data_IF_397994661820
#
_entry.id   IF_397994661820
#
_cell.length_a   1.000
_cell.length_b   1.000
_cell.length_c   1.000
_cell.angle_alpha   90.00
_cell.angle_beta   90.00
_cell.angle_gamma   90.00
#
_symmetry.space_group_name_H-M   'P 1'
#
loop_
_entity.id
_entity.type
_entity.pdbx_description
1 polymer ?
#
# COMPACT_ATOMS: atom_id res chain seq x y z
N UNK A 1 5.91 44.89 -63.70
CA UNK A 1 5.25 44.14 -62.62
C UNK A 1 5.78 43.11 -62.21
N UNK A 2 6.08 43.25 -60.88
CA UNK A 2 6.86 42.17 -60.10
C UNK A 2 6.17 41.96 -59.11
N UNK A 3 5.39 41.06 -58.69
CA UNK A 3 4.54 40.21 -57.43
C UNK A 3 5.42 40.24 -56.34
N UNK A 4 5.14 40.73 -55.02
CA UNK A 4 5.78 40.17 -53.60
C UNK A 4 5.17 39.09 -53.32
N UNK A 5 6.30 37.70 -53.09
CA UNK A 5 6.21 36.43 -52.49
C UNK A 5 5.71 36.56 -51.16
N UNK A 6 4.80 36.52 -50.30
CA UNK A 6 4.95 36.51 -48.79
C UNK A 6 5.55 34.86 -48.54
N UNK A 7 5.86 35.16 -47.54
CA UNK A 7 6.85 34.37 -46.98
C UNK A 7 5.90 34.07 -45.14
N UNK A 8 5.12 33.05 -45.28
CA UNK A 8 4.86 32.41 -43.56
C UNK A 8 5.70 31.80 -42.67
N UNK A 9 5.64 32.24 -41.66
CA UNK A 9 6.67 31.44 -40.85
C UNK A 9 5.75 30.20 -39.96
N UNK A 10 6.34 29.16 -40.57
CA UNK A 10 6.05 27.53 -39.47
C UNK A 10 6.31 28.11 -38.13
N UNK A 11 4.98 28.08 -36.93
CA UNK A 11 5.44 27.87 -35.98
C UNK A 11 5.05 26.62 -35.55
N UNK A 12 6.56 26.19 -34.96
CA UNK A 12 6.52 25.07 -34.56
C UNK A 12 5.98 25.19 -33.22
N UNK A 13 4.72 24.46 -33.11
CA UNK A 13 4.34 24.26 -31.71
C UNK A 13 4.81 22.96 -30.95
N UNK A 14 5.94 23.15 -29.98
CA UNK A 14 6.41 22.61 -29.34
C UNK A 14 5.59 22.09 -28.42
N UNK A 15 4.56 20.48 -28.47
CA UNK A 15 3.93 19.70 -27.47
C UNK A 15 4.69 19.53 -26.48
N UNK A 16 4.77 19.96 -25.48
CA UNK A 16 5.87 19.73 -24.30
C UNK A 16 4.65 18.23 -23.90
N UNK A 17 5.63 17.39 -23.79
CA UNK A 17 5.10 16.00 -23.38
C UNK A 17 4.92 16.40 -21.73
N UNK A 18 3.52 16.28 -21.37
CA UNK A 18 3.47 16.73 -19.95
C UNK A 18 3.51 15.08 -19.53
N UNK A 19 4.80 15.09 -19.06
CA UNK A 19 5.43 13.72 -18.03
C UNK A 19 4.56 13.90 -16.36
N UNK A 20 3.19 13.43 -16.82
CA UNK A 20 2.31 13.28 -15.39
C UNK A 20 3.27 12.99 -14.22
N UNK A 21 3.63 14.12 -13.46
CA UNK A 21 4.74 14.07 -12.28
C UNK A 21 3.30 13.40 -11.20
N UNK A 22 3.36 12.35 -10.88
CA UNK A 22 2.75 11.34 -10.04
C UNK A 22 3.11 11.59 -8.88
N UNK A 23 2.55 13.24 -8.28
CA UNK A 23 2.70 13.06 -6.65
C UNK A 23 2.19 12.57 -6.25
N UNK A 24 2.75 11.36 -4.86
CA UNK A 24 1.66 10.86 -3.97
C UNK A 24 0.70 11.06 -3.46
N UNK A 25 -0.23 10.23 -3.82
CA UNK A 25 -1.49 10.84 -3.35
C UNK A 25 -2.03 10.88 -2.17
N UNK A 26 -2.83 12.09 -1.60
CA UNK A 26 -2.65 12.67 -0.42
C UNK A 26 -3.08 11.19 0.34
N UNK A 27 -2.49 11.25 1.26
CA UNK A 27 -2.98 10.05 2.43
C UNK A 27 -4.53 10.47 3.32
N UNK A 28 -5.10 10.12 3.26
CA UNK A 28 -6.89 9.87 3.57
C UNK A 28 -6.90 8.62 4.99
N UNK A 29 -8.11 8.93 5.08
CA UNK A 29 -8.79 7.98 5.99
C UNK A 29 -8.98 6.38 5.86
N UNK A 30 -8.42 5.54 6.71
CA UNK A 30 -9.06 4.11 6.11
C UNK A 30 -10.32 3.79 6.54
N UNK A 31 -11.03 2.92 5.92
CA UNK A 31 -12.43 2.64 6.33
C UNK A 31 -12.65 1.03 6.80
N UNK A 32 -13.03 0.90 7.97
CA UNK A 32 -13.90 -0.79 7.86
C UNK A 32 -15.65 -0.70 8.23
N UNK A 33 -15.91 -1.64 7.83
CA UNK A 33 -17.08 -2.46 7.90
C UNK A 33 -17.44 -3.21 8.31
N UNK A 34 -18.31 -3.56 9.26
CA UNK A 34 -18.63 -4.93 10.19
C UNK A 34 -19.67 -4.39 11.13
N UNK A 35 -20.15 -5.45 11.82
CA UNK A 35 -21.18 -5.73 12.88
C UNK A 35 -20.09 -5.29 13.96
N UNK A 36 -20.90 -3.94 14.67
CA UNK A 36 -19.87 -3.64 16.08
C UNK A 36 -20.47 -4.18 17.45
N UNK A 37 -21.22 -5.04 17.24
CA UNK A 37 -21.88 -6.07 18.35
C UNK A 37 -22.62 -7.56 18.02
N UNK A 38 -22.26 -8.66 18.44
CA UNK A 38 -22.96 -9.78 17.68
C UNK A 38 -23.94 -9.93 16.98
N UNK A 39 -24.05 -10.20 15.99
CA UNK A 39 -25.82 -10.10 15.41
C UNK A 39 -26.20 -8.70 15.20
N UNK A 40 -25.01 -7.45 15.19
CA UNK A 40 -25.80 -6.17 15.12
C UNK A 40 -25.53 -6.05 13.48
N UNK A 41 -26.46 -4.52 13.12
CA UNK A 41 -26.00 -3.96 11.47
C UNK A 41 -24.69 -3.51 11.20
N UNK A 42 -24.05 -4.02 10.36
CA UNK A 42 -23.13 -3.23 9.91
C UNK A 42 -22.90 -1.84 10.31
N UNK A 43 -21.69 -1.74 10.59
CA UNK A 43 -21.74 -0.14 10.46
C UNK A 43 -19.84 0.46 9.63
N UNK A 44 -20.36 1.54 8.83
CA UNK A 44 -19.09 1.52 8.40
C UNK A 44 -18.35 3.11 9.18
N UNK A 45 -16.93 2.79 9.73
CA UNK A 45 -15.98 3.43 10.02
C UNK A 45 -15.26 4.16 9.84
N UNK A 46 -14.65 5.58 9.78
CA UNK A 46 -13.31 5.77 8.97
C UNK A 46 -12.62 6.21 10.47
N UNK A 47 -10.58 5.94 9.88
CA UNK A 47 -10.00 6.72 11.00
C UNK A 47 -8.76 6.55 10.04
N UNK A 48 -8.14 6.90 11.00
CA UNK A 48 -6.24 7.54 10.69
C UNK A 48 -5.53 6.27 10.81
N UNK A 49 -5.91 5.16 10.84
CA UNK A 49 -5.25 3.61 11.17
C UNK A 49 -6.17 2.96 11.54
N UNK A 50 -6.49 1.32 11.59
CA UNK A 50 -7.24 0.23 11.97
C UNK A 50 -7.06 0.17 13.40
N UNK A 51 -5.99 0.60 14.41
CA UNK A 51 -6.02 1.43 15.40
C UNK A 51 -6.36 2.13 15.97
N UNK A 52 -6.71 3.38 15.08
CA UNK A 52 -7.70 4.52 15.51
C UNK A 52 -9.39 4.04 15.53
N UNK A 53 -9.68 2.87 14.39
CA UNK A 53 -11.19 2.51 14.04
C UNK A 53 -11.14 1.67 15.32
N UNK A 54 -10.45 0.97 15.61
CA UNK A 54 -10.61 0.10 17.25
C UNK A 54 -10.55 0.96 17.92
N UNK A 55 -9.72 1.68 18.33
CA UNK A 55 -10.08 2.85 19.90
C UNK A 55 -11.46 3.49 19.50
N UNK A 56 -11.68 3.86 18.48
CA UNK A 56 -13.07 4.53 18.26
C UNK A 56 -14.24 3.94 18.69
N UNK A 57 -14.44 1.92 17.76
CA UNK A 57 -15.15 1.23 18.37
C UNK A 57 -15.52 0.82 19.63
N UNK A 58 -13.87 0.93 20.29
CA UNK A 58 -14.10 0.35 22.17
C UNK A 58 -14.55 1.39 22.81
N UNK A 59 -14.80 2.52 22.70
CA UNK A 59 -15.25 3.80 23.28
C UNK A 59 -16.88 3.85 23.63
N UNK A 60 -17.19 2.60 22.65
CA UNK A 60 -18.70 2.59 22.80
C UNK A 60 -19.27 1.41 22.95
N UNK A 61 -18.01 0.32 22.46
CA UNK A 61 -18.02 -1.11 22.66
C UNK A 61 -16.98 -2.18 23.55
N UNK A 62 -16.49 -1.65 24.55
CA UNK A 62 -15.23 -1.88 25.20
C UNK A 62 -15.14 -3.45 25.20
N UNK A 63 -16.13 -4.48 25.49
CA UNK A 63 -15.74 -5.98 24.62
C UNK A 63 -15.63 -6.10 23.49
N UNK A 64 -15.65 -5.28 22.62
CA UNK A 64 -15.55 -5.78 20.65
C UNK A 64 -14.34 -5.66 20.52
N UNK A 65 -13.77 -6.10 19.78
CA UNK A 65 -12.56 -6.07 18.65
C UNK A 65 -12.55 -6.44 17.33
N UNK A 66 -11.83 -5.33 16.48
CA UNK A 66 -12.13 -5.68 14.96
C UNK A 66 -10.85 -6.65 14.77
N UNK A 67 -9.96 -6.99 15.63
CA UNK A 67 -9.05 -8.13 15.38
C UNK A 67 -9.79 -9.54 15.76
N UNK A 68 -9.72 -10.26 14.71
CA UNK A 68 -9.92 -11.99 15.13
C UNK A 68 -8.86 -12.33 16.09
N UNK A 69 -8.94 -13.22 16.77
CA UNK A 69 -8.07 -14.76 17.68
C UNK A 69 -7.54 -15.47 16.67
N UNK A 70 -7.62 -15.47 15.69
CA UNK A 70 -7.18 -16.48 14.32
C UNK A 70 -7.34 -15.43 13.22
N UNK A 71 -6.44 -15.78 12.25
CA UNK A 71 -6.03 -15.50 10.83
C UNK A 71 -7.20 -15.70 9.70
N UNK A 72 -8.12 -14.93 9.25
CA UNK A 72 -8.56 -15.40 8.13
C UNK A 72 -8.09 -16.52 7.17
N UNK A 73 -8.86 -17.50 6.98
CA UNK A 73 -8.26 -18.16 5.62
C UNK A 73 -8.79 -17.97 4.36
N UNK A 74 -7.95 -17.50 3.13
CA UNK A 74 -8.06 -17.16 1.95
C UNK A 74 -8.82 -18.44 1.36
N UNK A 75 -10.17 -17.49 1.36
CA UNK A 75 -11.29 -18.62 0.28
C UNK A 75 -10.87 -18.43 -0.88
N UNK A 76 -9.64 -18.14 -1.47
CA UNK A 76 -8.97 -18.61 -2.44
C UNK A 76 -9.00 -19.76 -3.17
N UNK A 77 -9.99 -20.13 -3.97
CA UNK A 77 -10.98 -21.42 -4.50
C UNK A 77 -9.51 -21.95 -5.22
N UNK A 78 -9.24 -23.03 -4.57
CA UNK A 78 -8.30 -23.79 -5.32
C UNK A 78 -8.73 -24.65 -6.60
N UNK A 79 -7.86 -24.30 -7.95
CA UNK A 79 -8.04 -24.93 -9.13
C UNK A 79 -6.62 -24.88 -9.41
N UNK A 80 -6.02 -25.94 -8.78
CA UNK A 80 -4.98 -26.59 -9.50
C UNK A 80 -4.64 -26.58 -11.33
N UNK A 81 -4.41 -26.27 -12.27
CA UNK A 81 -4.02 -26.42 -13.09
C UNK A 81 -2.78 -25.23 -13.66
N UNK A 82 -2.04 -25.45 -14.95
CA UNK A 82 -0.95 -24.72 -15.18
C UNK A 82 -0.96 -23.68 -15.73
N UNK A 83 -1.83 -22.47 -15.32
CA UNK A 83 -2.29 -21.35 -15.39
C UNK A 83 -1.19 -20.89 -14.02
N UNK A 84 -1.10 -21.58 -12.86
CA UNK A 84 -0.43 -20.94 -11.57
C UNK A 84 1.28 -20.38 -12.14
N UNK A 85 1.67 -20.88 -12.93
CA UNK A 85 3.19 -20.55 -13.42
C UNK A 85 2.76 -19.04 -14.51
N UNK A 86 2.02 -19.26 -15.53
CA UNK A 86 1.81 -17.97 -16.12
C UNK A 86 1.14 -16.58 -15.20
N UNK A 87 0.84 -16.68 -14.26
CA UNK A 87 -0.05 -16.02 -13.22
C UNK A 87 1.05 -15.59 -12.49
N UNK A 88 2.06 -16.19 -11.89
CA UNK A 88 3.44 -16.23 -11.13
C UNK A 88 3.99 -15.60 -12.43
N UNK A 89 4.50 -15.33 -12.99
CA UNK A 89 5.16 -14.57 -14.03
C UNK A 89 4.51 -13.34 -14.56
N UNK A 90 3.32 -13.36 -14.48
CA UNK A 90 2.44 -11.90 -14.28
C UNK A 90 2.71 -10.76 -13.12
N UNK A 91 2.12 -11.74 -11.94
CA UNK A 91 2.71 -11.38 -10.50
C UNK A 91 4.38 -10.47 -10.52
N UNK A 92 5.18 -11.40 -10.49
CA UNK A 92 6.72 -11.43 -10.44
C UNK A 92 6.80 -9.54 -11.48
N UNK A 93 6.28 -9.53 -12.65
CA UNK A 93 5.90 -7.49 -13.83
C UNK A 93 4.90 -7.00 -12.49
N UNK A 94 4.07 -7.18 -11.33
CA UNK A 94 3.67 -6.18 -10.82
C UNK A 94 4.02 -5.68 -9.71
N UNK A 95 5.41 -5.92 -8.88
CA UNK A 95 6.08 -6.15 -8.06
C UNK A 95 7.23 -5.09 -8.70
N UNK A 96 7.44 -4.07 -7.82
CA UNK A 96 8.33 -2.53 -8.00
C UNK A 96 9.22 -2.61 -6.29
N UNK A 97 10.51 -3.03 -6.57
CA UNK A 97 11.40 -3.36 -5.31
C UNK A 97 11.72 -1.38 -5.39
N UNK A 98 11.30 -0.55 -5.26
CA UNK A 98 11.83 1.24 -5.22
C UNK A 98 12.07 1.42 -3.96
N UNK A 99 12.97 1.79 -3.40
CA UNK A 99 13.55 2.02 -2.22
C UNK A 99 12.59 3.62 -1.65
N UNK A 100 12.31 4.12 -2.55
CA UNK A 100 11.80 5.42 -2.31
C UNK A 100 10.78 5.64 -1.27
N UNK A 101 10.11 4.10 -0.78
CA UNK A 101 9.17 4.34 0.32
C UNK A 101 10.20 4.10 1.56
N UNK A 102 11.09 3.91 1.94
CA UNK A 102 12.00 3.83 2.38
C UNK A 102 12.60 2.14 3.40
N UNK A 103 13.09 1.45 3.96
CA UNK A 103 13.71 0.35 4.24
C UNK A 103 12.99 0.28 5.54
N UNK A 104 12.72 -1.15 5.56
CA UNK A 104 12.38 -1.76 6.79
C UNK A 104 12.52 -3.01 7.45
N UNK A 105 12.24 -3.63 8.58
CA UNK A 105 12.73 -5.08 9.12
C UNK A 105 11.48 -5.70 8.76
N UNK A 106 11.91 -6.77 7.71
CA UNK A 106 10.78 -7.71 7.77
C UNK A 106 10.08 -8.61 8.56
N UNK A 107 10.89 -8.58 9.65
CA UNK A 107 9.60 -9.51 10.64
C UNK A 107 8.23 -8.21 11.12
N UNK A 108 8.95 -6.96 11.18
CA UNK A 108 7.76 -6.11 11.19
C UNK A 108 6.43 -5.98 10.29
N UNK A 109 6.88 -5.89 8.78
CA UNK A 109 6.05 -6.15 8.12
C UNK A 109 5.20 -7.24 8.11
N UNK A 110 5.76 -8.10 8.22
CA UNK A 110 5.40 -9.74 8.65
C UNK A 110 3.97 -9.81 9.93
N UNK A 111 4.51 -8.80 10.92
CA UNK A 111 3.08 -8.74 11.95
C UNK A 111 2.29 -7.52 11.69
N UNK A 112 2.81 -6.43 10.48
CA UNK A 112 1.61 -6.07 9.71
C UNK A 112 0.94 -6.73 8.97
N UNK A 113 0.94 -7.70 8.35
CA UNK A 113 0.27 -8.74 7.33
C UNK A 113 -0.21 -9.37 8.12
N UNK A 114 0.11 -10.17 8.99
CA UNK A 114 -0.48 -10.88 10.26
C UNK A 114 -1.87 -9.84 10.77
N UNK A 115 -1.79 -9.06 11.49
CA UNK A 115 -2.83 -8.01 11.37
C UNK A 115 -3.89 -7.77 10.94
N UNK A 116 -3.15 -7.62 9.37
CA UNK A 116 -4.27 -7.00 8.28
C UNK A 116 -5.16 -8.77 8.14
N UNK A 117 -4.45 -10.04 8.22
CA UNK A 117 -5.52 -11.43 7.97
C UNK A 117 -6.31 -11.21 9.08
N UNK A 118 -6.24 -10.52 10.14
CA UNK A 118 -6.93 -10.31 11.41
C UNK A 118 -8.21 -9.58 11.41
N UNK A 119 -8.46 -8.86 10.63
CA UNK A 119 -9.51 -7.56 10.14
C UNK A 119 -10.89 -8.92 9.89
N UNK A 120 -11.93 -8.22 11.22
CA UNK A 120 -13.19 -8.98 11.08
C UNK A 120 -13.76 -8.27 10.19
N UNK A 121 -14.68 -8.50 9.20
CA UNK A 121 -15.42 -8.29 8.19
C UNK A 121 -14.66 -8.44 6.65
N UNK A 122 -12.95 -8.88 6.91
CA UNK A 122 -12.03 -8.35 5.88
C UNK A 122 -11.99 -7.49 5.16
N UNK A 123 -12.60 -5.99 5.43
CA UNK A 123 -12.80 -5.04 4.39
C UNK A 123 -11.96 -3.87 5.04
N UNK A 124 -11.19 -3.26 3.48
CA UNK A 124 -10.21 -2.53 4.29
C UNK A 124 -10.49 -1.48 2.57
N UNK A 125 -11.05 -0.14 3.13
CA UNK A 125 -11.65 0.86 2.33
C UNK A 125 -10.40 1.55 2.42
N UNK A 126 -10.16 2.27 0.93
CA UNK A 126 -9.50 3.54 0.89
C UNK A 126 -10.54 4.50 -0.07
N UNK A 127 -10.91 5.70 0.18
CA UNK A 127 -11.04 6.58 -0.61
C UNK A 127 -10.58 6.94 -1.67
N UNK A 128 -11.74 7.69 -3.03
CA UNK A 128 -11.10 7.68 -3.96
C UNK A 128 -9.67 8.16 -4.22
N UNK A 129 -8.64 8.57 -5.18
CA UNK A 129 -7.33 9.00 -5.53
C UNK A 129 -6.58 9.30 -3.91
N UNK A 130 -6.46 8.23 -3.04
CA UNK A 130 -6.00 8.01 -1.66
C UNK A 130 -5.07 7.47 -1.58
N UNK A 131 -3.92 7.42 -1.04
CA UNK A 131 -3.13 6.55 0.11
C UNK A 131 -3.55 6.25 1.08
N UNK A 132 -3.92 5.27 1.95
CA UNK A 132 -3.65 5.08 3.33
C UNK A 132 -2.85 3.96 4.37
N UNK A 133 -2.59 4.39 5.45
CA UNK A 133 -2.01 3.46 6.30
C UNK A 133 -2.76 2.41 6.74
N UNK A 134 -2.39 1.23 6.39
CA UNK A 134 -3.47 0.16 6.60
C UNK A 134 -3.02 -0.52 8.37
N UNK A 135 -1.36 -0.11 8.07
CA UNK A 135 -0.57 -0.74 9.07
C UNK A 135 0.54 0.06 9.91
N UNK A 136 0.83 0.27 10.96
CA UNK A 136 1.95 0.60 11.30
C UNK A 136 3.03 -0.40 12.64
N UNK A 137 3.94 -1.25 12.54
CA UNK A 137 4.57 -2.09 13.20
C UNK A 137 6.01 -1.51 13.29
N UNK A 138 6.40 -1.25 14.58
CA UNK A 138 8.19 -1.07 14.90
C UNK A 138 8.28 -0.37 13.62
N UNK A 139 7.80 0.81 13.64
CA UNK A 139 8.13 1.61 12.37
C UNK A 139 8.07 1.02 10.87
N UNK A 140 7.81 -0.08 10.74
CA UNK A 140 7.27 -0.77 9.18
C UNK A 140 5.70 -0.32 8.65
N UNK A 141 5.29 -0.01 8.07
CA UNK A 141 4.23 0.65 7.57
C UNK A 141 3.87 -0.49 6.29
N UNK A 142 2.65 -0.79 5.86
CA UNK A 142 1.39 -1.36 4.89
C UNK A 142 0.90 0.34 4.56
N UNK A 143 1.02 -0.08 3.02
CA UNK A 143 -0.25 1.30 2.42
C UNK A 143 -0.54 0.43 1.18
N UNK A 144 -2.30 1.05 1.37
CA UNK A 144 -3.20 1.23 0.43
C UNK A 144 -3.24 2.02 -0.82
N UNK A 145 -3.38 2.35 -1.61
CA UNK A 145 -3.26 3.37 -2.70
C UNK A 145 -4.54 3.03 -3.73
N UNK A 146 -5.29 3.80 -3.53
CA UNK A 146 -6.42 3.67 -4.74
C UNK A 146 -6.34 4.99 -5.47
N UNK A 147 -5.70 4.83 -6.77
CA UNK A 147 -5.83 5.29 -8.15
C UNK A 147 -7.17 5.63 -8.70
N UNK A 148 -8.14 4.95 -8.64
CA UNK A 148 -9.60 5.08 -9.00
C UNK A 148 -9.93 6.50 -8.45
N UNK A 149 -11.25 6.66 -9.07
CA UNK A 149 -11.62 8.21 -9.17
C UNK A 149 -13.05 7.83 -8.02
N UNK A 150 -13.39 6.59 -8.10
CA UNK A 150 -14.59 6.18 -6.61
C UNK A 150 -13.31 5.03 -5.57
N UNK A 151 -14.04 5.21 -4.47
CA UNK A 151 -13.71 4.50 -2.98
C UNK A 151 -13.77 2.81 -3.30
N UNK A 152 -12.72 2.72 -3.13
CA UNK A 152 -12.62 1.22 -3.31
C UNK A 152 -12.76 0.52 -1.88
N UNK A 153 -13.31 -0.78 -1.84
CA UNK A 153 -13.17 -1.94 -0.89
C UNK A 153 -12.40 -2.79 -1.33
N UNK A 154 -11.68 -3.53 -0.91
CA UNK A 154 -10.57 -4.67 -1.07
C UNK A 154 -10.12 -5.33 0.23
N UNK A 155 -10.66 -6.51 0.11
CA UNK A 155 -10.21 -7.23 1.34
C UNK A 155 -9.10 -7.57 1.50
N UNK A 156 -8.89 -7.34 2.77
CA UNK A 156 -7.65 -7.09 4.02
C UNK A 156 -6.55 -8.01 3.46
N UNK A 157 -7.17 -9.32 3.62
CA UNK A 157 -6.57 -10.27 3.11
C UNK A 157 -5.81 -10.40 2.21
N UNK A 158 -6.31 -9.76 1.00
CA UNK A 158 -5.72 -9.29 -0.69
C UNK A 158 -4.58 -8.22 -0.36
N UNK A 159 -5.00 -7.58 0.48
CA UNK A 159 -4.05 -6.28 0.59
C UNK A 159 -2.67 -7.29 1.64
N UNK A 160 -2.92 -7.97 2.14
CA UNK A 160 -1.80 -8.55 3.19
C UNK A 160 -0.87 -9.63 2.06
N UNK A 161 -1.48 -10.72 1.25
CA UNK A 161 -0.83 -11.27 0.28
C UNK A 161 -0.29 -10.44 -0.53
N UNK A 162 -0.41 -8.89 -0.97
CA UNK A 162 0.31 -8.31 -2.25
C UNK A 162 1.72 -7.75 -1.18
N UNK A 163 1.53 -7.57 0.30
CA UNK A 163 2.79 -7.14 1.03
C UNK A 163 3.17 -8.10 1.35
N UNK A 164 2.83 -9.53 1.34
CA UNK A 164 3.80 -10.79 1.34
C UNK A 164 4.53 -11.19 0.64
N UNK A 165 4.05 -10.58 -0.97
CA UNK A 165 4.63 -10.33 -2.57
C UNK A 165 5.63 -9.47 -2.45
N UNK A 166 5.68 -8.40 -1.76
CA UNK A 166 6.57 -7.23 -1.93
C UNK A 166 7.64 -7.86 -0.87
N UNK A 167 7.44 -8.57 0.52
CA UNK A 167 8.48 -8.94 1.49
C UNK A 167 9.11 -10.00 0.76
N UNK A 168 8.64 -10.71 -0.12
CA UNK A 168 9.62 -11.43 -0.41
C UNK A 168 10.51 -11.77 -1.33
N UNK A 169 9.72 -10.49 -2.82
CA UNK A 169 10.85 -10.47 -3.52
C UNK A 169 11.24 -9.34 -4.03
N UNK A 170 11.35 -7.87 -2.92
CA UNK A 170 11.74 -7.23 -2.75
C UNK A 170 12.86 -6.63 -1.46
N UNK A 171 13.48 -7.82 -0.96
CA UNK A 171 14.43 -7.59 0.25
C UNK A 171 15.79 -7.59 0.34
N UNK A 172 16.61 -7.16 1.16
CA UNK A 172 18.09 -7.23 0.61
C UNK A 172 18.66 -7.16 1.83
N UNK A 173 20.12 -8.13 1.40
CA UNK A 173 20.71 -8.01 3.00
C UNK A 173 22.01 -7.46 2.28
N UNK A 174 22.10 -6.19 3.47
CA UNK A 174 23.15 -5.00 3.41
C UNK A 174 24.12 -6.11 4.92
N UNK A 175 25.49 -5.63 4.70
CA UNK A 175 26.60 -6.15 5.04
C UNK A 175 26.85 -5.02 5.99
N UNK A 176 26.85 -4.43 7.17
CA UNK A 176 27.30 -4.01 8.86
C UNK A 176 29.06 -3.84 8.61
N UNK A 177 29.43 -2.77 8.06
CA UNK A 177 30.55 -2.14 8.36
C UNK A 177 30.82 -0.99 9.10
N UNK A 178 31.50 -1.22 10.09
CA UNK A 178 32.28 -0.17 10.91
C UNK A 178 33.57 0.29 11.09
N UNK A 179 33.97 1.74 10.73
CA UNK A 179 35.22 1.98 10.05
C UNK A 179 36.29 1.24 11.63
N UNK A 180 36.83 1.13 11.51
CA UNK A 180 38.13 0.65 12.69
C UNK A 180 38.02 -0.85 12.87
N UNK A 181 36.14 -1.13 12.77
CA UNK A 181 36.11 -2.55 13.66
C UNK A 181 35.67 -3.68 12.29
N UNK A 182 35.99 -3.62 10.85
CA UNK A 182 35.54 -4.61 10.35
C UNK A 182 34.18 -4.19 9.61
N UNK A 183 34.00 -5.88 9.25
CA UNK A 183 32.52 -6.00 8.92
C UNK A 183 31.33 -7.07 9.81
N UNK A 184 30.83 -6.63 10.62
CA UNK A 184 29.56 -7.51 11.72
C UNK A 184 28.95 -7.56 11.54
N UNK A 185 28.07 -8.85 10.93
CA UNK A 185 26.41 -8.79 10.57
C UNK A 185 25.89 -8.13 9.20
N UNK A 186 24.80 -8.55 9.01
CA UNK A 186 24.30 -8.15 7.87
C UNK A 186 22.92 -7.83 8.59
N UNK A 187 22.14 -6.49 7.88
CA UNK A 187 20.75 -6.05 8.12
C UNK A 187 20.18 -6.54 7.33
N UNK A 188 18.88 -7.06 7.42
CA UNK A 188 17.88 -7.81 6.00
C UNK A 188 16.94 -6.33 6.28
N UNK A 189 16.40 -6.03 5.10
CA UNK A 189 15.63 -5.16 5.04
C UNK A 189 14.98 -5.58 3.78
N UNK A 190 13.05 -4.69 3.58
CA UNK A 190 12.55 -5.07 2.68
C UNK A 190 11.54 -3.94 2.58
N UNK A 191 11.51 -3.85 1.45
CA UNK A 191 10.86 -2.69 0.92
C UNK A 191 9.73 -2.62 -1.03
N UNK A 192 9.17 -2.00 -1.01
CA UNK A 192 8.67 -1.84 -2.37
C UNK A 192 7.09 -2.08 -2.55
N UNK A 193 6.83 -2.21 -3.49
CA UNK A 193 5.12 -2.17 -3.75
C UNK A 193 4.80 -3.01 -4.98
N UNK A 194 3.41 -3.45 -4.78
CA UNK A 194 2.56 -4.14 -5.78
C UNK A 194 1.51 -3.58 -6.42
N UNK A 195 1.40 -3.65 -7.48
CA UNK A 195 0.45 -3.23 -8.70
C UNK A 195 -0.80 -3.99 -9.17
N UNK A 196 -2.17 -3.78 -8.39
CA UNK A 196 -3.05 -4.89 -9.33
C UNK A 196 -3.45 -4.06 -10.40
N UNK A 197 -4.17 -4.84 -10.88
CA UNK A 197 -4.66 -4.57 -12.54
C UNK A 197 -5.66 -3.89 -12.28
N UNK A 198 -6.07 -3.14 -11.24
CA UNK A 198 -7.32 -3.05 -11.28
C UNK A 198 -7.67 -1.27 -10.41
N UNK A 199 -6.26 -0.74 -11.12
CA UNK A 199 -5.64 0.96 -10.28
C UNK A 199 -5.33 1.20 -9.00
N UNK A 200 -4.67 0.24 -8.71
CA UNK A 200 -4.39 0.14 -6.62
C UNK A 200 -3.51 -0.02 -6.86
N UNK A 201 -2.63 0.26 -5.55
CA UNK A 201 -1.59 -0.88 -5.46
C UNK A 201 -0.98 -1.12 -4.11
N UNK A 202 -0.12 -2.08 -3.39
CA UNK A 202 -0.06 -1.77 -2.39
C UNK A 202 1.48 -1.08 -1.94
N UNK A 203 1.59 -1.10 -0.85
CA UNK A 203 3.05 -0.34 -0.30
C UNK A 203 3.73 -0.76 0.50
N UNK A 204 4.84 -1.78 0.78
CA UNK A 204 5.56 -2.01 2.00
C UNK A 204 6.62 -1.06 1.89
N UNK A 205 7.03 -0.20 3.19
CA UNK A 205 7.88 0.91 3.59
C UNK A 205 7.52 1.85 5.00
N UNK A 206 8.63 2.81 5.53
CA UNK A 206 8.78 3.40 6.43
C UNK A 206 6.77 3.66 6.58
N UNK A 207 6.62 3.46 8.31
CA UNK A 207 5.20 4.55 8.67
C UNK A 207 5.36 6.47 8.22
N UNK A 208 6.33 6.27 8.31
CA UNK A 208 6.66 7.62 8.05
C UNK A 208 6.64 8.21 6.25
N UNK A 209 6.51 7.63 5.38
CA UNK A 209 6.21 8.01 4.36
C UNK A 209 4.65 8.26 3.99
N UNK A 210 3.93 7.03 4.71
CA UNK A 210 2.41 7.25 5.02
C UNK A 210 1.64 8.42 5.55
N UNK A 211 2.80 9.30 6.46
CA UNK A 211 2.18 10.06 6.98
C UNK A 211 1.93 9.90 8.47
N UNK A 212 2.41 11.00 9.35
CA UNK A 212 2.24 11.08 10.92
C UNK A 212 1.59 12.29 11.23
N UNK A 213 0.55 12.54 11.11
CA UNK A 213 0.08 14.64 11.80
C UNK A 213 0.65 15.55 10.63
N UNK A 214 1.57 15.61 10.24
CA UNK A 214 2.22 16.73 9.96
C UNK A 214 3.10 16.38 8.24
N UNK A 215 2.63 16.69 7.67
CA UNK A 215 3.75 16.82 6.41
C UNK A 215 3.62 18.22 6.35
N UNK A 216 5.25 18.33 5.86
CA UNK A 216 5.49 19.26 4.76
C UNK A 216 5.92 18.30 3.87
N UNK A 217 5.41 18.37 2.68
CA UNK A 217 5.72 18.06 1.47
C UNK A 217 6.64 19.42 0.56
N UNK A 218 7.67 19.42 1.50
CA UNK A 218 8.75 19.70 0.02
C UNK A 218 10.01 19.97 0.32
N UNK A 219 10.99 20.42 -0.08
CA UNK A 219 11.56 20.31 -1.37
C UNK A 219 12.11 19.31 -1.96
#
# INVERSE_FOLDING_TARGET
MRTPAFVLPLVASAAAAAVGNVLPLPMGEIGWEGPATPGGPSVKVWGNSFEDIEAKIKKDHPGFSIYLDAPQEDTTGSSEAPEVAARAALLQKRVNCDTRFGEVIPYYAEQGISNLRRINGNNCWARARHCIRTQCVGGAGIGLCNDNYNDINIPCTRVAEMAEHVTRNCWKMDTVCRPGQGCHGENETTFGQEFDGGNFNVIVGQCSFFGGGERPVKA
#
